data_IF_346332420415
#
_entry.id   IF_346332420415
#
_cell.length_a   1.000
_cell.length_b   1.000
_cell.length_c   1.000
_cell.angle_alpha   90.00
_cell.angle_beta   90.00
_cell.angle_gamma   90.00
#
_symmetry.space_group_name_H-M   'P 1'
#
loop_
_entity.id
_entity.type
_entity.pdbx_description
1 polymer ?
#
# COMPACT_ATOMS: atom_id res chain seq x y z
N UNK A 1 -20.14 -8.17 10.69
CA UNK A 1 -19.66 -7.00 11.61
C UNK A 1 -18.40 -6.33 11.36
N UNK A 2 -18.89 -4.87 11.31
CA UNK A 2 -17.75 -3.49 10.36
C UNK A 2 -17.23 -3.36 11.45
N UNK A 3 -15.92 -3.48 10.66
CA UNK A 3 -14.43 -3.47 11.42
C UNK A 3 -14.54 -1.71 11.52
N UNK A 4 -14.00 -1.24 12.92
CA UNK A 4 -14.52 -0.14 13.16
C UNK A 4 -13.22 0.84 12.74
N UNK A 5 -12.45 0.32 12.40
CA UNK A 5 -11.19 0.56 11.41
C UNK A 5 -11.16 0.61 10.13
N UNK A 6 -11.89 -0.09 9.54
CA UNK A 6 -12.20 -0.01 8.23
C UNK A 6 -13.30 1.09 8.12
N UNK A 7 -14.24 1.82 9.05
CA UNK A 7 -14.72 3.03 9.08
C UNK A 7 -14.09 4.49 9.14
N UNK A 8 -13.29 4.23 10.07
CA UNK A 8 -12.18 5.32 10.49
C UNK A 8 -11.30 5.56 8.89
N UNK A 9 -10.60 4.42 8.28
CA UNK A 9 -9.71 4.64 7.29
C UNK A 9 -10.74 5.05 6.30
N UNK A 10 -12.49 4.88 6.00
CA UNK A 10 -12.46 5.21 4.96
C UNK A 10 -13.08 6.65 5.17
N UNK A 11 -13.27 7.15 6.69
CA UNK A 11 -13.42 8.47 6.88
C UNK A 11 -12.18 9.33 6.38
N UNK A 12 -11.36 8.84 6.83
CA UNK A 12 -9.62 9.30 6.85
C UNK A 12 -9.47 9.91 5.27
N UNK A 13 -10.19 8.71 4.29
CA UNK A 13 -9.84 8.76 2.92
C UNK A 13 -10.61 9.70 2.37
N UNK A 14 -11.70 9.63 3.02
CA UNK A 14 -12.80 10.83 2.66
C UNK A 14 -12.27 12.42 2.80
N UNK A 15 -12.15 12.11 3.79
CA UNK A 15 -11.30 13.45 4.21
C UNK A 15 -10.17 14.07 3.28
N UNK A 16 -9.38 13.18 3.11
CA UNK A 16 -8.09 13.84 2.28
C UNK A 16 -8.99 14.00 1.04
N UNK A 17 -9.70 13.42 0.06
CA UNK A 17 -10.10 13.52 -1.06
C UNK A 17 -10.86 15.33 -0.73
N UNK A 18 -11.51 15.48 0.13
CA UNK A 18 -12.17 16.61 0.35
C UNK A 18 -11.16 17.91 0.76
N UNK A 19 -10.07 17.64 1.33
CA UNK A 19 -8.91 18.83 0.87
C UNK A 19 -8.13 19.09 0.12
N UNK A 20 -8.23 18.07 -0.67
CA UNK A 20 -7.40 18.22 -1.96
C UNK A 20 -8.42 19.04 -3.14
N UNK A 21 -9.82 18.73 -2.97
CA UNK A 21 -10.33 19.29 -3.74
C UNK A 21 -10.67 20.65 -3.19
N UNK A 22 -10.39 20.81 -2.07
CA UNK A 22 -10.42 22.30 -1.45
C UNK A 22 -9.64 23.68 -1.75
N UNK A 23 -8.67 22.33 -1.72
CA UNK A 23 -7.02 23.28 -2.29
C UNK A 23 -7.31 23.43 -3.92
N UNK A 24 -7.39 22.93 -4.62
CA UNK A 24 -7.54 22.93 -5.69
C UNK A 24 -8.41 24.20 -6.07
N UNK A 25 -10.25 24.15 -5.52
CA UNK A 25 -11.15 25.34 -5.89
C UNK A 25 -10.38 26.56 -5.18
N UNK A 26 -9.39 26.67 -4.23
CA UNK A 26 -8.89 28.06 -3.48
C UNK A 26 -7.73 28.09 -4.59
N UNK A 27 -6.93 27.36 -4.58
CA UNK A 27 -6.09 27.91 -5.79
C UNK A 27 -7.03 28.64 -7.12
N UNK A 28 -7.42 27.93 -7.61
CA UNK A 28 -8.23 28.40 -8.68
C UNK A 28 -9.47 29.81 -8.25
N UNK A 29 -9.09 30.41 -7.34
CA UNK A 29 -10.23 31.67 -6.61
C UNK A 29 -11.73 30.84 -6.94
N UNK A 30 -12.04 29.83 -6.77
CA UNK A 30 -13.60 29.53 -6.72
C UNK A 30 -14.12 28.87 -5.50
N UNK A 31 -13.33 28.80 -5.02
CA UNK A 31 -13.53 28.82 -3.51
C UNK A 31 -14.25 29.94 -2.68
N UNK A 32 -15.48 29.20 -2.19
CA UNK A 32 -16.54 30.57 -1.31
C UNK A 32 -16.03 30.72 -0.20
N UNK A 33 -16.43 31.31 0.92
CA UNK A 33 -16.72 31.30 2.28
C UNK A 33 -17.51 30.24 2.58
N UNK A 34 -18.91 30.02 2.07
CA UNK A 34 -19.44 29.01 2.64
C UNK A 34 -18.86 27.87 2.81
N UNK A 35 -18.20 27.16 1.55
CA UNK A 35 -17.32 25.79 1.54
C UNK A 35 -16.08 25.44 1.90
N UNK A 36 -15.79 27.46 2.92
CA UNK A 36 -14.65 27.33 3.95
C UNK A 36 -15.06 26.76 4.80
N UNK A 37 -16.50 27.67 5.20
CA UNK A 37 -17.18 26.99 6.80
C UNK A 37 -17.25 25.63 6.71
N UNK A 38 -18.09 24.75 5.34
CA UNK A 38 -18.33 23.68 5.54
C UNK A 38 -17.59 23.40 5.43
N UNK A 39 -16.24 23.18 4.94
CA UNK A 39 -15.03 22.30 5.27
C UNK A 39 -14.50 22.05 6.59
N UNK A 40 -14.33 23.32 7.14
CA UNK A 40 -14.15 23.40 8.61
C UNK A 40 -14.56 22.50 9.46
N UNK A 41 -16.42 22.60 9.13
CA UNK A 41 -16.85 21.54 10.37
C UNK A 41 -17.28 20.18 9.71
N UNK A 42 -16.72 19.87 8.50
CA UNK A 42 -16.20 18.48 8.48
C UNK A 42 -15.33 17.84 9.25
N UNK A 43 -14.25 18.78 8.87
CA UNK A 43 -12.86 18.50 9.89
C UNK A 43 -12.56 18.71 11.08
N UNK A 44 -13.63 19.35 11.65
CA UNK A 44 -14.14 19.25 12.86
C UNK A 44 -14.51 17.66 13.57
N UNK A 45 -15.36 17.43 12.60
CA UNK A 45 -16.32 15.89 12.95
C UNK A 45 -15.70 15.02 12.57
N UNK A 46 -14.45 15.40 11.78
CA UNK A 46 -13.56 14.35 11.88
C UNK A 46 -11.80 14.16 12.65
N UNK A 47 -12.20 15.04 13.19
CA UNK A 47 -11.47 15.19 14.61
C UNK A 47 -11.76 14.77 15.72
N UNK A 48 -13.13 15.10 16.12
CA UNK A 48 -14.09 14.46 17.03
C UNK A 48 -13.99 13.38 16.62
N UNK A 49 -14.39 11.96 15.32
CA UNK A 49 -14.46 10.95 15.28
C UNK A 49 -12.68 10.37 15.50
N UNK A 50 -11.49 10.65 15.41
CA UNK A 50 -10.63 10.13 15.95
C UNK A 50 -10.12 10.60 17.07
N UNK A 51 -10.37 11.23 17.96
CA UNK A 51 -10.42 11.34 19.56
C UNK A 51 -11.21 10.29 20.27
N UNK A 52 -12.12 10.22 19.85
CA UNK A 52 -13.40 9.28 20.13
C UNK A 52 -12.61 7.74 20.20
N UNK A 53 -11.93 7.46 18.36
CA UNK A 53 -11.00 6.49 18.50
C UNK A 53 -9.92 6.16 19.51
N UNK A 54 -9.74 7.14 19.61
CA UNK A 54 -8.22 7.26 20.69
C UNK A 54 -8.66 6.65 22.16
N UNK A 55 -9.73 7.78 22.10
CA UNK A 55 -10.66 7.03 23.97
C UNK A 55 -10.38 5.42 23.54
N UNK A 56 -10.67 4.69 22.54
CA UNK A 56 -11.01 3.37 22.72
C UNK A 56 -9.93 2.26 22.21
N UNK A 57 -8.78 3.08 22.16
CA UNK A 57 -7.67 2.50 21.96
C UNK A 57 -6.99 2.26 23.34
N UNK A 58 -6.57 0.92 23.49
CA UNK A 58 -5.79 0.78 24.84
C UNK A 58 -4.59 1.45 25.55
N UNK A 59 -4.59 2.45 26.35
CA UNK A 59 -3.94 3.12 26.35
C UNK A 59 -2.22 2.37 26.91
N UNK A 60 -2.06 1.45 26.23
CA UNK A 60 -0.82 1.13 26.24
C UNK A 60 -0.20 0.41 25.03
N UNK A 61 0.82 1.03 25.32
CA UNK A 61 1.88 0.85 23.62
C UNK A 61 1.38 -0.25 22.73
N UNK A 62 1.13 0.17 21.32
CA UNK A 62 0.89 -0.83 20.50
C UNK A 62 2.39 -1.45 20.79
N UNK A 63 2.00 -2.84 21.31
CA UNK A 63 2.70 -4.02 21.13
C UNK A 63 3.13 -4.74 19.73
N UNK A 64 3.81 -4.13 19.29
CA UNK A 64 4.68 -4.43 17.62
C UNK A 64 4.12 -6.06 17.63
N UNK A 65 3.20 -6.58 16.85
CA UNK A 65 3.23 -7.59 17.10
C UNK A 65 4.22 -8.30 16.74
N UNK A 66 5.94 -8.76 17.25
CA UNK A 66 7.08 -9.60 16.57
C UNK A 66 6.87 -10.73 17.49
N UNK A 67 5.63 -11.87 16.91
CA UNK A 67 6.17 -13.02 17.08
C UNK A 67 5.78 -13.72 15.54
N UNK A 68 6.53 -13.64 14.90
CA UNK A 68 6.45 -14.38 13.73
C UNK A 68 7.53 -15.54 14.70
N UNK A 69 7.00 -16.80 14.90
CA UNK A 69 7.86 -18.22 15.14
C UNK A 69 8.57 -17.40 14.07
N UNK A 70 10.09 -17.54 14.66
CA UNK A 70 11.32 -17.74 14.15
C UNK A 70 11.45 -19.59 14.46
N UNK A 71 10.80 -20.24 13.48
CA UNK A 71 11.02 -21.25 13.52
C UNK A 71 12.65 -21.62 13.41
N UNK A 72 13.76 -21.34 14.46
CA UNK A 72 15.53 -21.84 13.86
C UNK A 72 15.29 -23.41 14.16
N UNK A 73 16.07 -24.03 13.37
CA UNK A 73 17.35 -25.08 13.38
C UNK A 73 16.71 -26.50 12.48
N UNK A 74 17.26 -26.83 11.60
CA UNK A 74 17.30 -28.14 11.73
C UNK A 74 18.03 -27.82 9.80
N UNK A 75 18.96 -28.81 9.72
CA UNK A 75 20.66 -28.53 9.06
C UNK A 75 20.56 -29.07 7.37
N UNK A 76 21.62 -28.07 6.63
CA UNK A 76 22.40 -27.76 5.57
C UNK A 76 22.59 -29.90 5.08
N UNK A 77 22.13 -30.60 3.95
CA UNK A 77 23.02 -31.97 3.36
C UNK A 77 24.10 -31.59 2.24
N UNK A 78 25.04 -30.83 2.36
CA UNK A 78 25.94 -30.99 1.50
C UNK A 78 25.66 -32.73 0.78
N UNK A 79 25.67 -33.25 0.21
CA UNK A 79 26.54 -35.01 -0.28
C UNK A 79 25.22 -34.92 -1.80
N UNK A 80 26.87 -34.96 -2.10
CA UNK A 80 26.68 -35.81 -3.80
C UNK A 80 27.10 -35.21 -4.86
N UNK A 81 27.78 -35.59 -5.53
CA UNK A 81 28.52 -34.91 -6.90
C UNK A 81 28.23 -36.62 -7.33
N UNK A 82 27.70 -36.58 -8.29
CA UNK A 82 27.64 -37.55 -9.91
C UNK A 82 27.02 -36.97 -10.93
N UNK A 83 27.89 -36.58 -11.49
CA UNK A 83 28.73 -37.66 -12.72
C UNK A 83 27.96 -37.99 -13.53
N UNK A 84 28.07 -37.24 -15.02
CA UNK A 84 27.98 -37.61 -16.32
C UNK A 84 27.32 -37.67 -17.04
N UNK A 85 26.55 -37.63 -17.85
CA UNK A 85 26.56 -37.82 -19.66
C UNK A 85 26.06 -36.91 -20.41
N UNK A 86 26.76 -37.00 -21.28
CA UNK A 86 26.79 -36.42 -22.63
C UNK A 86 25.50 -36.62 -23.98
N UNK A 87 24.85 -35.74 -24.02
CA UNK A 87 24.44 -35.15 -25.30
C UNK A 87 24.75 -34.73 -26.48
N UNK A 88 25.44 -34.43 -27.34
CA UNK A 88 25.98 -34.00 -28.57
C UNK A 88 23.92 -33.25 -29.15
N UNK A 89 23.54 -32.09 -29.30
CA UNK A 89 22.02 -32.09 -30.32
C UNK A 89 22.11 -30.82 -30.84
N UNK A 90 22.64 -30.38 -32.05
CA UNK A 90 22.37 -29.35 -33.04
C UNK A 90 21.05 -29.23 -33.54
N UNK A 91 20.21 -28.19 -32.98
CA UNK A 91 19.30 -27.78 -33.90
C UNK A 91 19.27 -26.35 -34.23
N UNK A 92 19.96 -25.69 -35.35
CA UNK A 92 19.73 -24.19 -35.94
C UNK A 92 18.20 -23.27 -35.94
N UNK A 93 18.06 -22.11 -35.68
CA UNK A 93 17.16 -21.26 -35.77
C UNK A 93 17.52 -20.39 -36.23
N UNK A 94 18.30 -20.18 -37.94
CA UNK A 94 18.42 -19.00 -38.37
C UNK A 94 17.15 -18.38 -38.87
N UNK A 95 17.22 -17.03 -38.56
CA UNK A 95 16.18 -16.29 -38.69
C UNK A 95 17.31 -15.41 -39.31
N UNK A 96 17.39 -15.05 -40.56
CA UNK A 96 17.46 -14.27 -41.60
C UNK A 96 16.63 -13.60 -42.17
N UNK A 97 16.51 -12.10 -42.23
CA UNK A 97 15.93 -11.94 -43.66
C UNK A 97 14.98 -10.01 -43.22
N UNK A 98 15.53 -8.97 -43.05
CA UNK A 98 15.00 -7.65 -42.74
C UNK A 98 15.62 -6.76 -43.23
N UNK A 99 16.47 -6.33 -44.52
CA UNK A 99 16.56 -5.42 -45.11
C UNK A 99 15.69 -4.67 -45.11
N UNK A 100 15.64 -3.14 -45.36
CA UNK A 100 16.27 -2.39 -46.11
C UNK A 100 15.85 -0.56 -45.51
N UNK A 101 16.99 0.23 -45.86
CA UNK A 101 16.88 1.48 -45.87
C UNK A 101 16.28 1.90 -46.99
N UNK A 102 15.08 3.11 -47.05
CA UNK A 102 15.26 4.13 -47.95
C UNK A 102 14.75 5.03 -47.52
#
# INVERSE_FOLDING_TARGET
MSNPHTHLAGLLTQGHWLLERAAYEIGGNRYSPTQCDDTADALEQLAAALHEHAATLPRGELTAGTEHPAEADGPDPSSGNDGNDKSDGERGNDRDHGNEDD
#
